data_IF_328962041000
#
_entry.id   IF_328962041000
#
_cell.length_a   1.000
_cell.length_b   1.000
_cell.length_c   1.000
_cell.angle_alpha   90.00
_cell.angle_beta   90.00
_cell.angle_gamma   90.00
#
_symmetry.space_group_name_H-M   'P 1'
#
loop_
_entity.id
_entity.type
_entity.pdbx_description
1 polymer ?
#
# COMPACT_ATOMS: atom_id res chain seq x y z
N UNK A 1 4.04 15.50 -2.37
CA UNK A 1 4.97 14.83 -2.83
C UNK A 1 4.40 13.50 -3.02
N UNK A 2 5.75 12.74 -4.30
CA UNK A 2 5.84 10.94 -4.25
C UNK A 2 6.67 10.67 -3.74
N UNK A 3 6.60 9.44 -3.18
CA UNK A 3 7.89 8.95 -2.96
C UNK A 3 8.32 9.25 -1.25
N UNK A 4 6.68 10.05 -0.38
CA UNK A 4 6.69 10.10 0.86
C UNK A 4 5.36 9.47 1.38
N UNK A 5 5.84 9.21 2.91
CA UNK A 5 4.86 8.60 3.32
C UNK A 5 4.15 9.54 4.25
N UNK A 6 2.71 10.08 4.33
CA UNK A 6 2.41 11.11 5.18
C UNK A 6 1.69 10.14 5.98
N UNK A 7 2.21 10.77 7.25
CA UNK A 7 0.94 10.03 8.16
C UNK A 7 0.13 10.88 9.38
N UNK A 8 -1.29 10.63 9.34
CA UNK A 8 -2.55 10.56 10.00
C UNK A 8 -2.45 10.41 11.59
N UNK A 9 -3.19 11.00 12.29
CA UNK A 9 -3.46 10.83 13.94
C UNK A 9 -4.49 9.63 13.98
N UNK A 10 -4.65 8.88 14.67
CA UNK A 10 -5.91 8.19 15.59
C UNK A 10 -5.55 8.41 17.01
N UNK A 11 -6.74 8.33 17.97
CA UNK A 11 -6.54 8.11 19.25
C UNK A 11 -6.87 6.59 19.52
N UNK A 12 -7.27 6.18 20.63
CA UNK A 12 -6.29 4.65 21.38
C UNK A 12 -7.83 4.16 21.08
N UNK A 13 -8.80 4.37 19.94
CA UNK A 13 -10.57 3.87 19.53
C UNK A 13 -10.30 3.69 18.42
N UNK A 14 -8.66 3.82 17.80
CA UNK A 14 -8.56 3.93 16.04
C UNK A 14 -9.39 4.66 15.86
N UNK A 15 -10.06 5.77 16.06
CA UNK A 15 -10.94 6.88 15.51
C UNK A 15 -9.77 7.93 15.40
N UNK A 16 -10.00 8.84 14.32
CA UNK A 16 -9.51 9.64 13.35
C UNK A 16 -9.54 10.76 14.17
N UNK A 17 -8.26 11.30 14.72
CA UNK A 17 -8.38 12.68 15.75
C UNK A 17 -9.11 13.78 14.56
N UNK A 18 -9.45 14.44 15.52
CA UNK A 18 -10.26 15.66 14.83
C UNK A 18 -9.00 16.71 14.40
N UNK A 19 -7.93 17.07 14.57
CA UNK A 19 -6.87 17.77 14.27
C UNK A 19 -6.17 17.11 12.68
N UNK A 20 -5.98 16.11 12.89
CA UNK A 20 -5.54 15.25 11.78
C UNK A 20 -5.90 16.22 10.15
N UNK A 21 -4.89 16.07 9.31
CA UNK A 21 -5.30 16.37 8.01
C UNK A 21 -6.52 15.79 7.38
N UNK A 22 -6.85 15.86 6.21
CA UNK A 22 -7.84 15.05 5.61
C UNK A 22 -7.37 15.70 3.90
N UNK A 23 -7.07 14.51 3.33
CA UNK A 23 -6.76 14.30 1.92
C UNK A 23 -8.25 14.71 0.98
N UNK A 24 -7.99 14.46 -0.58
CA UNK A 24 -7.09 13.91 -1.53
C UNK A 24 -6.35 14.99 -1.46
N UNK A 25 -4.47 14.81 -1.95
CA UNK A 25 -3.72 15.70 -2.42
C UNK A 25 -4.05 16.34 -3.78
N UNK A 26 -3.94 17.53 -3.67
CA UNK A 26 -4.20 18.77 -4.72
C UNK A 26 -4.29 17.88 -6.46
N UNK A 27 -3.26 16.25 -6.73
CA UNK A 27 -3.38 16.29 -7.63
C UNK A 27 -4.30 14.76 -7.68
N UNK A 28 -5.03 14.55 -6.50
CA UNK A 28 -6.11 13.22 -6.27
C UNK A 28 -5.53 12.19 -5.70
N UNK A 29 -4.47 11.80 -5.24
CA UNK A 29 -3.83 11.24 -4.55
C UNK A 29 -4.41 10.83 -3.29
N UNK A 30 -4.44 9.58 -2.96
CA UNK A 30 -4.85 9.34 -1.18
C UNK A 30 -3.71 9.65 -0.31
N UNK A 31 -4.24 10.83 0.55
CA UNK A 31 -3.47 11.68 1.37
C UNK A 31 -4.25 11.54 2.56
N UNK A 32 -3.76 11.27 4.13
CA UNK A 32 -2.62 10.79 4.44
C UNK A 32 -2.33 9.47 3.56
N UNK A 33 -1.55 8.40 3.75
CA UNK A 33 -0.95 7.32 2.98
C UNK A 33 -1.58 6.41 4.50
N UNK A 34 -1.01 6.58 5.76
CA UNK A 34 -1.26 5.89 6.47
C UNK A 34 -1.87 6.36 8.13
N UNK A 35 -2.44 5.80 8.55
CA UNK A 35 -2.32 6.37 9.86
C UNK A 35 -1.92 5.84 11.05
N UNK A 36 -1.02 6.54 12.59
CA UNK A 36 -0.57 5.93 13.34
C UNK A 36 -1.27 6.85 14.59
N UNK A 37 -0.78 5.91 16.13
CA UNK A 37 -1.67 6.82 17.72
C UNK A 37 -0.98 8.12 17.42
N UNK A 38 -1.88 9.49 17.18
CA UNK A 38 -1.47 10.92 17.76
C UNK A 38 -2.62 11.53 18.49
N UNK A 39 -2.99 10.80 18.91
CA UNK A 39 -4.56 11.69 19.96
C UNK A 39 -4.35 10.88 21.38
N UNK A 40 -3.52 12.09 22.32
CA UNK A 40 -3.49 11.81 23.72
C UNK A 40 -2.17 10.66 24.17
N UNK A 41 -1.23 10.48 22.97
CA UNK A 41 -0.01 9.88 23.31
C UNK A 41 1.19 9.96 24.66
N UNK A 42 0.94 9.37 25.29
CA UNK A 42 1.48 9.15 26.45
C UNK A 42 3.09 9.14 25.87
N UNK A 43 3.70 10.60 26.61
CA UNK A 43 5.46 11.21 26.19
C UNK A 43 6.01 11.46 27.19
N UNK A 44 7.47 11.20 27.57
CA UNK A 44 7.94 12.06 28.71
C UNK A 44 8.62 13.23 28.27
N UNK A 45 7.93 14.33 28.99
CA UNK A 45 8.11 15.47 29.27
C UNK A 45 9.76 15.78 29.32
N UNK A 46 10.40 16.38 28.38
CA UNK A 46 11.60 16.68 28.48
C UNK A 46 12.09 17.96 29.78
N UNK A 47 11.48 19.02 29.86
CA UNK A 47 11.46 20.05 31.58
C UNK A 47 11.14 19.51 32.50
N UNK A 48 10.27 18.43 32.39
CA UNK A 48 9.70 17.46 33.98
C UNK A 48 10.17 16.03 34.02
N UNK A 49 11.19 15.69 33.31
CA UNK A 49 10.91 13.83 32.95
C UNK A 49 10.11 13.17 34.10
N UNK A 50 8.44 13.88 33.61
CA UNK A 50 7.56 12.93 34.50
C UNK A 50 6.68 12.28 32.74
N UNK A 51 5.68 11.88 32.79
CA UNK A 51 5.05 11.32 31.88
C UNK A 51 4.11 12.53 31.86
N UNK A 52 3.99 12.96 30.33
CA UNK A 52 2.48 13.69 29.92
C UNK A 52 1.48 13.16 29.07
N UNK A 53 0.34 13.31 28.73
CA UNK A 53 -0.54 13.58 27.52
C UNK A 53 -0.43 14.40 26.38
N UNK A 54 -0.17 14.13 25.12
CA UNK A 54 -0.07 15.38 23.96
C UNK A 54 -0.68 14.89 22.54
N UNK A 55 -0.99 15.83 22.13
CA UNK A 55 -1.81 15.22 20.45
C UNK A 55 -1.05 15.96 19.65
N UNK A 56 -0.87 15.20 18.37
CA UNK A 56 -0.37 15.78 16.95
C UNK A 56 -0.20 14.69 16.41
N UNK A 57 0.03 15.06 14.88
CA UNK A 57 0.40 14.03 13.83
C UNK A 57 2.15 14.14 13.75
N UNK A 58 2.54 14.60 14.39
CA UNK A 58 3.92 14.35 14.96
C UNK A 58 4.36 13.60 16.30
N UNK A 59 3.22 12.99 16.72
CA UNK A 59 3.41 11.36 17.70
C UNK A 59 3.41 11.03 16.75
N UNK A 60 2.77 10.46 15.60
CA UNK A 60 1.86 9.66 14.84
C UNK A 60 3.35 9.05 13.82
N UNK A 61 3.93 10.41 13.45
CA UNK A 61 4.98 9.94 12.18
C UNK A 61 5.99 8.96 12.78
N UNK A 62 6.39 9.47 13.82
CA UNK A 62 7.71 8.95 14.57
C UNK A 62 7.17 7.01 14.78
N UNK A 63 6.32 7.31 14.98
CA UNK A 63 5.66 5.34 15.13
C UNK A 63 5.88 4.65 13.82
N UNK A 64 5.55 5.51 12.65
CA UNK A 64 5.45 4.69 10.77
C UNK A 64 6.91 4.58 11.05
N UNK A 65 7.64 5.80 11.35
CA UNK A 65 8.79 5.69 11.30
C UNK A 65 9.83 4.72 12.47
N UNK A 66 9.80 4.45 12.94
CA UNK A 66 9.73 3.27 13.82
C UNK A 66 9.48 1.79 13.03
N UNK A 67 8.46 1.65 12.33
CA UNK A 67 7.62 0.69 11.92
C UNK A 67 8.70 0.15 10.63
N UNK A 68 8.58 1.61 10.04
CA UNK A 68 9.67 1.47 8.45
C UNK A 68 11.20 1.17 8.70
N UNK A 69 11.81 1.47 9.66
CA UNK A 69 13.26 1.50 10.28
C UNK A 69 13.21 -0.11 10.43
N UNK A 70 12.45 -0.47 11.75
CA UNK A 70 12.51 -1.98 11.59
C UNK A 70 11.94 -3.25 10.87
N UNK A 71 11.45 -2.73 10.02
CA UNK A 71 11.51 -3.33 8.44
C UNK A 71 12.53 -3.00 7.24
N UNK A 72 13.01 -2.22 7.23
CA UNK A 72 14.71 -1.86 6.03
C UNK A 72 15.99 -2.63 7.43
N UNK A 73 15.40 -2.37 8.68
CA UNK A 73 16.75 -3.54 9.36
C UNK A 73 16.37 -5.26 9.11
N UNK A 74 15.24 -5.53 8.81
CA UNK A 74 15.02 -6.73 9.06
C UNK A 74 14.87 -7.42 7.53
N UNK A 75 14.92 -6.73 6.42
CA UNK A 75 14.76 -6.65 4.95
C UNK A 75 15.91 -5.67 4.22
N UNK A 76 17.26 -5.60 4.18
CA UNK A 76 17.60 -4.52 3.87
C UNK A 76 17.91 -4.36 2.37
N UNK A 77 17.28 -5.23 1.41
CA UNK A 77 17.00 -5.71 -0.24
C UNK A 77 15.89 -4.96 -0.17
N UNK A 78 15.21 -4.69 0.37
CA UNK A 78 13.91 -3.47 0.08
C UNK A 78 14.01 -2.42 -0.36
N UNK A 79 13.66 -2.17 -1.45
CA UNK A 79 13.50 -0.73 -2.46
C UNK A 79 12.85 -0.30 -1.24
N UNK A 80 13.20 1.64 -1.43
CA UNK A 80 11.98 2.64 -0.79
C UNK A 80 10.75 2.39 -1.14
N UNK A 81 10.81 1.67 -2.97
CA UNK A 81 8.92 1.48 -3.33
C UNK A 81 8.46 0.36 -2.79
N UNK A 82 9.32 -0.63 -2.77
CA UNK A 82 8.66 -1.75 -1.49
C UNK A 82 8.22 -1.44 -0.18
N UNK A 83 9.21 -0.82 0.62
CA UNK A 83 8.84 -0.70 1.60
C UNK A 83 7.90 0.13 1.86
N UNK A 84 6.96 1.48 1.34
CA UNK A 84 6.37 2.12 1.37
C UNK A 84 5.00 1.55 0.70
N UNK A 85 5.07 0.45 -0.06
CA UNK A 85 4.02 -0.15 -0.29
C UNK A 85 3.73 -1.56 0.38
N UNK A 86 4.66 -2.14 1.22
CA UNK A 86 4.60 -3.08 2.68
C UNK A 86 4.00 -2.18 3.57
N UNK A 87 4.18 -0.89 3.78
CA UNK A 87 3.23 -0.38 4.73
C UNK A 87 2.08 0.02 4.83
N UNK A 88 1.47 0.42 2.94
CA UNK A 88 0.44 0.30 2.81
C UNK A 88 -0.42 -0.94 2.75
N UNK A 89 0.19 -1.25 2.33
CA UNK A 89 -0.56 -2.98 1.95
C UNK A 89 -0.89 -3.53 3.47
N UNK A 90 -0.28 -3.76 4.66
CA UNK A 90 -0.43 -3.96 6.08
C UNK A 90 -1.35 -3.22 6.11
N UNK A 91 -1.61 -2.33 5.71
CA UNK A 91 -2.75 -1.34 6.80
C UNK A 91 -4.20 -2.23 6.54
N UNK A 92 -5.04 -1.10 7.40
CA UNK A 92 -6.68 -2.06 7.70
C UNK A 92 -7.31 -1.78 6.52
N UNK A 93 -7.43 -0.69 5.94
CA UNK A 93 -8.09 -0.43 4.90
C UNK A 93 -7.63 -0.34 3.63
N UNK A 94 -6.53 -1.06 3.12
CA UNK A 94 -5.81 -1.18 2.12
C UNK A 94 -6.68 -1.01 0.69
N UNK A 95 -7.27 -1.98 0.72
CA UNK A 95 -8.23 -2.02 -0.55
C UNK A 95 -9.31 -1.14 -0.85
N UNK A 96 -9.34 -0.16 0.30
CA UNK A 96 -10.82 1.04 0.29
C UNK A 96 -10.45 1.68 0.86
N UNK A 97 -8.89 2.82 0.02
CA UNK A 97 -8.43 3.99 0.82
C UNK A 97 -9.31 5.05 0.44
N UNK A 98 -9.36 5.65 1.57
CA UNK A 98 -10.28 7.18 1.30
C UNK A 98 -9.20 8.85 2.20
N UNK A 99 -9.80 9.28 1.87
CA UNK A 99 -9.14 10.88 2.22
C UNK A 99 -9.22 11.22 3.80
N UNK A 100 -9.78 10.46 4.72
CA UNK A 100 -9.65 10.44 5.98
C UNK A 100 -8.50 9.79 6.86
N UNK A 101 -8.73 8.27 6.27
CA UNK A 101 -7.91 7.51 7.01
C UNK A 101 -6.60 6.71 5.66
N UNK A 102 -6.89 7.42 4.57
CA UNK A 102 -5.88 6.85 3.60
C UNK A 102 -6.02 5.34 3.53
N UNK A 103 -4.94 4.69 3.39
CA UNK A 103 -4.90 2.98 3.19
C UNK A 103 -4.80 2.49 5.13
N UNK A 104 -5.30 3.44 5.83
CA UNK A 104 -5.88 3.13 6.68
C UNK A 104 -4.46 2.63 8.26
N UNK A 105 -4.56 1.87 8.90
CA UNK A 105 -3.55 1.95 10.49
C UNK A 105 -2.66 0.70 10.12
N UNK A 106 -1.37 0.47 9.69
CA UNK A 106 -0.14 -0.53 9.40
C UNK A 106 -0.10 -1.13 10.76
N UNK A 107 0.08 -2.70 10.13
CA UNK A 107 0.32 -3.84 10.68
C UNK A 107 1.83 -4.35 10.75
N UNK A 108 2.65 -4.24 11.37
CA UNK A 108 4.27 -4.85 11.36
C UNK A 108 4.60 -5.99 11.12
N UNK A 109 3.55 -6.97 10.87
CA UNK A 109 3.12 -9.09 10.75
C UNK A 109 3.23 -8.69 9.67
N UNK A 110 2.09 -8.04 9.11
CA UNK A 110 1.63 -8.05 7.81
C UNK A 110 2.45 -7.73 6.37
N UNK A 111 2.95 -6.26 7.32
CA UNK A 111 3.89 -5.56 5.95
C UNK A 111 5.49 -6.05 6.36
N UNK A 112 5.68 -7.20 7.43
CA UNK A 112 6.89 -8.14 7.58
C UNK A 112 6.49 -9.37 6.24
N UNK A 113 5.52 -10.00 6.54
CA UNK A 113 5.37 -11.14 5.85
C UNK A 113 5.13 -10.72 4.35
N UNK A 114 4.78 -9.55 3.78
CA UNK A 114 4.69 -8.63 2.44
C UNK A 114 6.03 -8.46 2.46
N UNK A 115 6.85 -7.88 3.27
CA UNK A 115 8.20 -7.85 2.64
C UNK A 115 9.01 -8.91 2.27
N UNK A 116 8.43 -9.91 3.01
CA UNK A 116 9.68 -10.98 2.37
C UNK A 116 8.59 -11.87 1.03
N UNK A 117 7.41 -11.51 0.92
CA UNK A 117 7.01 -11.77 -0.91
C UNK A 117 7.77 -10.86 -1.42
N UNK A 118 7.83 -9.93 -1.56
CA UNK A 118 8.87 -8.88 -2.58
C UNK A 118 9.76 -9.02 -2.84
N UNK A 119 10.75 -9.81 -1.58
CA UNK A 119 11.72 -9.93 -1.88
C UNK A 119 12.01 -11.74 -2.45
N UNK A 120 11.29 -12.39 -2.86
CA UNK A 120 11.37 -13.53 -3.73
C UNK A 120 11.56 -13.46 -5.01
N UNK A 121 12.66 -13.23 -5.99
CA UNK A 121 12.83 -12.72 -7.25
C UNK A 121 11.73 -13.32 -8.39
N UNK A 122 11.56 -14.86 -7.34
CA UNK A 122 11.09 -16.20 -8.83
C UNK A 122 9.30 -15.87 -9.03
N UNK A 123 8.73 -15.26 -8.05
CA UNK A 123 7.51 -15.32 -7.81
C UNK A 123 6.91 -14.44 -8.36
N UNK A 124 6.02 -14.14 -9.22
CA UNK A 124 5.22 -13.53 -9.84
C UNK A 124 4.02 -13.10 -8.57
N UNK A 125 3.10 -12.17 -8.12
CA UNK A 125 1.97 -11.74 -7.07
C UNK A 125 1.35 -10.41 -7.45
N UNK A 126 0.03 -10.94 -7.43
CA UNK A 126 -0.60 -9.75 -7.44
C UNK A 126 -1.33 -9.59 -6.38
N UNK A 127 -1.69 -8.46 -6.05
CA UNK A 127 -2.28 -7.91 -4.67
C UNK A 127 -2.68 -6.32 -4.25
N UNK A 128 -3.59 -5.87 -3.96
CA UNK A 128 -4.75 -6.94 -2.77
C UNK A 128 -5.73 -7.95 -3.45
N UNK A 129 -5.75 -8.94 -2.98
CA UNK A 129 -6.65 -9.71 -3.77
C UNK A 129 -7.37 -10.21 -2.03
N UNK A 130 -8.80 -9.86 -1.86
CA UNK A 130 -9.39 -9.22 -2.91
C UNK A 130 -9.15 -7.56 -3.23
N UNK A 131 -9.48 -7.13 -4.34
CA UNK A 131 -9.38 -5.65 -4.84
C UNK A 131 -10.33 -5.31 -4.69
N UNK A 132 -9.99 -3.52 -4.10
CA UNK A 132 -10.88 -2.72 -4.46
C UNK A 132 -10.64 -1.45 -5.62
N UNK A 133 -10.11 -0.68 -5.49
CA UNK A 133 -9.90 0.35 -6.31
C UNK A 133 -8.39 0.51 -7.57
N UNK A 134 -7.72 -0.59 -7.05
CA UNK A 134 -6.11 -0.63 -7.38
C UNK A 134 -5.66 -2.43 -7.16
N UNK A 135 -4.68 -2.12 -8.55
CA UNK A 135 -4.32 -4.39 -8.51
C UNK A 135 -2.83 -3.63 -8.48
N UNK A 136 -2.05 -3.80 -7.96
CA UNK A 136 -0.90 -4.23 -7.87
C UNK A 136 -0.23 -5.51 -8.56
N UNK A 137 0.80 -5.63 -9.29
CA UNK A 137 1.38 -6.75 -9.85
C UNK A 137 2.90 -6.64 -9.67
N UNK A 138 3.60 -7.56 -8.95
CA UNK A 138 5.43 -7.80 -8.44
C UNK A 138 5.17 -9.24 -9.73
N UNK A 139 6.15 -8.49 -11.06
CA UNK A 139 7.09 -9.22 -11.37
C UNK A 139 8.32 -9.53 -11.55
N UNK A 140 8.74 -10.99 -12.48
CA UNK A 140 9.82 -11.70 -12.23
C UNK A 140 11.01 -10.35 -12.47
N UNK A 141 12.22 -9.78 -11.58
CA UNK A 141 13.03 -8.55 -11.54
C UNK A 141 13.84 -9.35 -13.47
N UNK A 142 13.81 -10.17 -14.05
CA UNK A 142 14.64 -10.58 -15.62
C UNK A 142 13.53 -9.50 -16.32
N UNK A 143 12.40 -9.11 -16.00
CA UNK A 143 11.26 -8.77 -16.94
C UNK A 143 11.34 -7.19 -16.57
N UNK A 144 12.01 -6.58 -16.30
CA UNK A 144 12.02 -5.07 -15.78
C UNK A 144 12.50 -4.92 -16.85
N UNK A 145 12.12 -3.64 -17.77
CA UNK A 145 12.32 -3.02 -19.02
C UNK A 145 11.46 -3.48 -20.32
N UNK A 146 10.47 -4.14 -20.08
CA UNK A 146 10.17 -4.66 -21.09
C UNK A 146 8.53 -4.28 -20.91
N UNK A 147 7.65 -4.27 -22.15
CA UNK A 147 6.06 -3.97 -22.36
C UNK A 147 5.59 -5.16 -21.76
N UNK A 148 4.73 -5.45 -20.23
CA UNK A 148 3.87 -5.69 -19.68
C UNK A 148 2.38 -5.58 -20.33
N UNK A 149 1.86 -6.47 -20.77
CA UNK A 149 0.18 -6.34 -21.35
C UNK A 149 -0.68 -6.87 -20.46
N UNK A 150 -1.42 -6.41 -20.10
CA UNK A 150 -2.51 -7.19 -19.11
C UNK A 150 -3.96 -7.02 -19.73
N UNK A 151 -4.91 -8.15 -19.51
CA UNK A 151 -5.92 -8.34 -19.95
C UNK A 151 -6.91 -8.72 -18.35
N UNK A 152 -8.32 -7.98 -18.08
CA UNK A 152 -8.50 -9.07 -16.83
C UNK A 152 -10.57 -9.38 -17.68
N UNK A 153 -10.80 -10.36 -17.66
CA UNK A 153 -11.98 -10.82 -17.63
C UNK A 153 -13.00 -11.28 -16.68
N UNK A 154 -13.97 -11.68 -17.09
CA UNK A 154 -15.16 -12.14 -15.49
C UNK A 154 -14.82 -13.89 -15.81
N UNK A 155 -15.62 -14.55 -15.34
CA UNK A 155 -14.90 -15.67 -14.77
C UNK A 155 -15.87 -16.72 -16.56
N UNK A 156 -16.60 -15.92 -17.03
CA UNK A 156 -17.56 -16.44 -18.33
C UNK A 156 -16.71 -15.67 -20.11
N UNK A 157 -15.44 -14.85 -19.49
CA UNK A 157 -14.40 -14.60 -20.50
C UNK A 157 -14.76 -13.50 -21.33
N UNK A 158 -15.52 -12.66 -20.65
CA UNK A 158 -15.59 -11.34 -20.90
C UNK A 158 -14.81 -10.06 -20.66
N UNK A 159 -14.17 -9.86 -21.78
CA UNK A 159 -13.15 -8.80 -21.52
C UNK A 159 -13.66 -7.35 -20.97
N UNK A 160 -13.09 -6.95 -19.51
CA UNK A 160 -13.77 -5.58 -19.07
C UNK A 160 -12.43 -5.13 -18.64
N UNK A 161 -11.45 -5.30 -19.04
CA UNK A 161 -10.18 -3.85 -18.94
C UNK A 161 -8.88 -4.61 -19.42
N UNK A 162 -8.36 -3.56 -19.73
CA UNK A 162 -6.90 -3.71 -20.74
C UNK A 162 -6.13 -2.68 -20.53
N UNK A 163 -4.83 -3.13 -20.64
CA UNK A 163 -4.14 -1.99 -20.90
C UNK A 163 -2.44 -2.63 -21.03
N UNK A 164 -1.30 -2.07 -21.30
CA UNK A 164 -0.07 -1.55 -20.96
C UNK A 164 1.12 -0.92 -20.09
N UNK A 165 1.84 -1.37 -20.18
CA UNK A 165 2.64 -0.90 -19.11
C UNK A 165 4.90 -0.62 -19.22
N UNK A 166 5.22 -0.15 -19.31
CA UNK A 166 6.63 -0.46 -19.04
C UNK A 166 7.06 -0.66 -18.05
N UNK A 167 7.77 -2.06 -17.74
CA UNK A 167 8.44 -2.24 -15.89
C UNK A 167 9.53 -1.32 -16.21
N UNK A 168 9.05 -0.30 -15.06
CA UNK A 168 10.31 0.36 -14.47
C UNK A 168 11.18 0.15 -13.60
N UNK A 169 9.86 -0.76 -12.84
CA UNK A 169 10.53 -1.51 -11.39
C UNK A 169 9.81 -2.99 -11.48
N UNK A 170 10.09 -3.92 -10.66
CA UNK A 170 9.72 -5.06 -10.25
C UNK A 170 7.96 -5.14 -10.02
N UNK A 171 7.60 -3.90 -9.43
CA UNK A 171 6.51 -3.59 -8.56
C UNK A 171 5.36 -2.37 -9.32
N UNK A 172 4.61 -2.82 -10.21
CA UNK A 172 3.42 -1.94 -11.17
C UNK A 172 2.33 -2.22 -10.63
N UNK A 173 1.68 -1.03 -10.39
CA UNK A 173 0.42 -0.53 -10.59
C UNK A 173 -0.32 -0.57 -11.87
N UNK A 174 -1.33 -1.78 -11.82
CA UNK A 174 -1.92 -2.09 -13.07
C UNK A 174 -2.80 -1.30 -13.62
N UNK A 175 -4.07 -0.89 -12.41
CA UNK A 175 -4.22 0.38 -12.93
C UNK A 175 -5.22 0.79 -11.64
N UNK A 176 -5.25 2.27 -11.38
CA UNK A 176 -6.68 2.68 -10.42
C UNK A 176 -7.85 2.89 -11.45
N UNK A 177 -8.58 1.88 -10.78
CA UNK A 177 -9.88 1.78 -11.51
C UNK A 177 -10.32 3.07 -11.42
N UNK A 178 -10.70 3.96 -12.55
CA UNK A 178 -12.09 4.64 -12.35
C UNK A 178 -13.35 3.97 -12.64
N UNK A 179 -13.07 2.71 -13.01
CA UNK A 179 -14.09 2.25 -13.42
C UNK A 179 -14.52 1.25 -12.40
N UNK A 180 -15.94 1.40 -12.33
CA UNK A 180 -16.67 0.24 -10.99
C UNK A 180 -16.67 -1.27 -11.54
N UNK A 181 -15.92 -2.01 -11.10
CA UNK A 181 -16.45 -3.60 -11.38
C UNK A 181 -16.71 -3.90 -10.58
N UNK A 182 -18.00 -4.56 -10.88
CA UNK A 182 -19.40 -5.00 -9.58
C UNK A 182 -18.08 -6.44 -8.68
N UNK A 183 -18.64 -6.65 -7.39
CA UNK A 183 -18.34 -7.31 -6.55
C UNK A 183 -18.22 -8.70 -7.54
N UNK A 184 -17.44 -9.64 -7.31
CA UNK A 184 -16.71 -10.87 -8.42
C UNK A 184 -15.64 -11.57 -8.70
N UNK A 185 -16.00 -12.44 -9.09
CA UNK A 185 -14.48 -13.59 -9.57
C UNK A 185 -14.20 -12.55 -10.99
N UNK A 186 -12.61 -12.78 -10.85
CA UNK A 186 -12.24 -11.97 -12.35
C UNK A 186 -10.75 -12.99 -12.70
N UNK A 187 -10.06 -13.07 -13.80
CA UNK A 187 -9.27 -13.60 -14.39
C UNK A 187 -8.35 -12.39 -14.88
N UNK A 188 -7.02 -12.21 -14.22
CA UNK A 188 -5.83 -11.27 -15.23
C UNK A 188 -4.83 -12.28 -15.33
N UNK A 189 -5.04 -11.99 -16.85
CA UNK A 189 -3.62 -11.97 -17.78
C UNK A 189 -2.95 -11.29 -18.04
N UNK A 190 -1.65 -11.65 -17.45
CA UNK A 190 -0.61 -10.46 -18.24
C UNK A 190 0.22 -11.73 -19.07
N UNK A 191 1.12 -10.59 -19.74
CA UNK A 191 2.17 -11.40 -20.97
C UNK A 191 3.01 -9.97 -20.70
N UNK A 192 4.18 -10.51 -20.46
CA UNK A 192 5.52 -9.71 -20.63
C UNK A 192 6.52 -10.84 -21.01
N UNK A 193 7.60 -10.37 -22.15
CA UNK A 193 9.14 -11.15 -22.60
C UNK A 193 8.43 -12.16 -23.54
N UNK A 194 7.36 -12.41 -23.77
CA UNK A 194 6.80 -13.69 -24.17
C UNK A 194 6.20 -14.60 -23.10
N UNK A 195 6.40 -14.50 -21.70
CA UNK A 195 5.90 -15.44 -20.42
C UNK A 195 4.49 -14.62 -19.96
N UNK A 196 3.53 -15.86 -20.08
CA UNK A 196 2.02 -15.87 -19.94
C UNK A 196 1.85 -16.09 -18.45
N UNK A 197 0.99 -15.24 -17.64
CA UNK A 197 0.76 -15.48 -16.41
C UNK A 197 -0.74 -15.19 -16.17
N UNK A 198 -1.52 -15.82 -15.23
CA UNK A 198 -2.89 -15.92 -14.98
C UNK A 198 -3.10 -15.77 -13.67
N UNK A 199 -3.66 -15.24 -13.50
CA UNK A 199 -4.08 -15.12 -11.48
C UNK A 199 -5.59 -15.08 -11.82
N UNK A 200 -6.07 -15.35 -10.56
CA UNK A 200 -7.33 -15.37 -10.29
C UNK A 200 -7.56 -14.37 -9.07
N UNK A 201 -8.23 -13.34 -9.38
CA UNK A 201 -8.56 -11.90 -8.70
C UNK A 201 -10.44 -12.32 -8.00
N UNK A 202 -10.25 -11.86 -6.56
CA UNK A 202 -11.80 -11.33 -6.19
C UNK A 202 -11.82 -10.32 -5.91
N UNK A 203 -12.88 -9.66 -6.23
CA UNK A 203 -13.64 -8.07 -6.08
C UNK A 203 -14.59 -8.04 -4.62
#
# INVERSE_FOLDING_TARGET
AKGILAVGAVDANEERSSFSSIGYSADGRVKPDVMAMGGSVAYVNSATGLVAQGSGTSFASPLISGLCSGLMQAYPKLTHEELIQAVKYSADRFGEPNAYYGYGIPNYEKASDFARLLLDRESELVFPNPFGSHVYIKIREEEVGYLLNWKLYTVIGELVGEGDAVMENSLINLFSTGEVFPAGLYCLRTSCNGHLSTFKLIK
#
